data_IF_948620047973
#
_entry.id   IF_948620047973
#
_cell.length_a   1.000
_cell.length_b   1.000
_cell.length_c   1.000
_cell.angle_alpha   90.00
_cell.angle_beta   90.00
_cell.angle_gamma   90.00
#
_symmetry.space_group_name_H-M   'P 1'
#
loop_
_entity.id
_entity.type
_entity.pdbx_description
1 polymer ?
#
# COMPACT_ATOMS: atom_id res chain seq x y z
N UNK A 1 -11.69 -18.18 15.67
CA UNK A 1 -11.69 -17.65 15.14
C UNK A 1 -11.13 -16.15 15.72
N UNK A 2 -12.09 -15.86 16.40
CA UNK A 2 -12.29 -14.39 17.46
C UNK A 2 -10.96 -14.47 18.18
N UNK A 3 -10.83 -16.04 19.00
CA UNK A 3 -10.02 -15.95 19.85
C UNK A 3 -8.23 -15.91 19.44
N UNK A 4 -8.40 -16.24 18.44
CA UNK A 4 -7.33 -16.35 17.87
C UNK A 4 -6.82 -15.23 16.83
N UNK A 5 -7.95 -14.43 16.26
CA UNK A 5 -7.10 -12.71 15.73
C UNK A 5 -6.93 -12.06 16.59
N UNK A 6 -7.41 -12.48 18.57
CA UNK A 6 -6.91 -11.29 19.23
C UNK A 6 -5.18 -11.98 19.57
N UNK A 7 -4.80 -13.18 19.73
CA UNK A 7 -3.58 -13.83 19.99
C UNK A 7 -3.13 -13.22 18.78
N UNK A 8 -3.09 -13.25 17.35
CA UNK A 8 -2.09 -12.72 16.58
C UNK A 8 -2.21 -10.88 16.48
N UNK A 9 -3.32 -10.80 16.85
CA UNK A 9 -3.25 -9.07 17.28
C UNK A 9 -1.49 -8.96 18.27
N UNK A 10 -1.92 -9.48 19.01
CA UNK A 10 -1.79 -9.56 20.63
C UNK A 10 -0.08 -9.61 19.93
N UNK A 11 0.41 -10.75 19.25
CA UNK A 11 1.78 -11.46 19.16
C UNK A 11 1.77 -9.89 18.13
N UNK A 12 1.74 -9.22 17.11
CA UNK A 12 2.14 -8.55 16.21
C UNK A 12 2.03 -7.20 17.19
N UNK A 13 1.48 -6.91 18.33
CA UNK A 13 2.00 -5.60 18.76
C UNK A 13 3.33 -5.93 19.88
N UNK A 14 3.58 -7.15 20.32
CA UNK A 14 4.47 -7.35 20.89
C UNK A 14 6.00 -7.28 19.91
N UNK A 15 5.84 -7.87 18.84
CA UNK A 15 6.59 -8.30 17.74
C UNK A 15 6.87 -6.31 17.67
N UNK A 16 6.17 -5.28 17.44
CA UNK A 16 6.62 -4.27 16.33
C UNK A 16 7.46 -3.63 17.28
N UNK A 17 6.57 -3.58 19.49
CA UNK A 17 7.54 -3.53 20.55
C UNK A 17 9.01 -3.64 20.67
N UNK A 18 9.86 -5.02 19.97
CA UNK A 18 10.79 -5.09 19.62
C UNK A 18 11.59 -4.21 19.35
N UNK A 19 11.33 -3.43 18.13
CA UNK A 19 12.05 -2.23 17.34
C UNK A 19 11.70 -1.40 18.18
N UNK A 20 11.29 -0.91 19.16
CA UNK A 20 10.94 0.84 19.62
C UNK A 20 12.72 0.75 20.19
N UNK A 21 13.22 2.52 20.04
CA UNK A 21 14.85 2.68 20.57
C UNK A 21 14.45 4.30 20.67
N UNK A 22 15.71 4.35 21.41
CA UNK A 22 16.22 5.72 21.85
C UNK A 22 17.14 6.54 20.34
N UNK A 23 17.06 6.13 19.22
CA UNK A 23 17.52 6.40 17.81
C UNK A 23 16.13 7.03 17.07
N UNK A 24 15.63 8.39 17.36
CA UNK A 24 14.98 9.42 16.65
C UNK A 24 14.11 8.88 15.10
N UNK A 25 15.60 8.76 14.47
CA UNK A 25 15.60 8.78 13.35
C UNK A 25 14.70 7.56 12.81
N UNK A 26 15.52 6.21 13.59
CA UNK A 26 14.86 4.89 13.41
C UNK A 26 13.35 5.03 13.81
N UNK A 27 13.07 5.52 14.91
CA UNK A 27 11.94 5.87 15.23
C UNK A 27 11.14 5.75 14.52
N UNK A 28 11.80 7.29 13.78
CA UNK A 28 10.50 7.48 12.96
C UNK A 28 9.37 7.07 11.75
N UNK A 29 10.73 6.24 11.07
CA UNK A 29 10.27 5.32 10.62
C UNK A 29 9.53 4.06 10.88
N UNK A 30 9.86 3.31 12.23
CA UNK A 30 9.05 2.96 13.14
C UNK A 30 7.69 2.89 12.95
N UNK A 31 7.50 4.51 13.88
CA UNK A 31 6.35 4.76 14.35
C UNK A 31 5.17 4.84 12.88
N UNK A 32 5.73 5.38 12.05
CA UNK A 32 5.28 5.70 10.26
C UNK A 32 4.13 4.29 10.33
N UNK A 33 4.98 2.97 10.14
CA UNK A 33 5.03 1.87 9.80
C UNK A 33 4.01 0.96 11.01
N UNK A 34 4.36 1.35 12.54
CA UNK A 34 3.11 0.57 13.15
C UNK A 34 1.76 1.53 13.18
N UNK A 35 1.91 2.65 12.69
CA UNK A 35 0.34 3.70 12.40
C UNK A 35 0.22 2.78 11.12
N UNK A 36 0.84 2.92 10.22
CA UNK A 36 0.12 2.52 8.99
C UNK A 36 -0.51 0.80 9.33
N UNK A 37 0.39 -0.01 9.86
CA UNK A 37 -0.03 -1.45 10.12
C UNK A 37 -1.73 -0.90 10.58
N UNK A 38 -1.66 -0.38 11.96
CA UNK A 38 -3.27 0.02 11.89
C UNK A 38 -3.76 0.46 10.96
N UNK A 39 -4.07 1.35 10.71
CA UNK A 39 -5.02 1.88 9.11
C UNK A 39 -4.90 0.92 7.81
N UNK A 40 -4.21 -0.26 7.50
CA UNK A 40 -4.05 -1.09 6.86
C UNK A 40 -4.98 -2.38 7.27
N UNK A 41 -4.96 -2.71 8.47
CA UNK A 41 -5.78 -3.52 9.33
C UNK A 41 -7.38 -3.14 9.09
N UNK A 42 -7.48 -1.55 9.76
CA UNK A 42 -8.93 -0.95 9.89
C UNK A 42 -9.45 -0.92 8.42
N UNK A 43 -8.74 -0.76 7.23
CA UNK A 43 -9.47 -0.48 5.75
C UNK A 43 -9.53 -1.87 5.22
N UNK A 44 -8.51 -2.58 5.79
CA UNK A 44 -8.67 -4.27 4.81
C UNK A 44 -10.08 -4.70 5.64
N UNK A 45 -10.51 -4.69 6.47
CA UNK A 45 -11.61 -5.01 7.78
C UNK A 45 -12.56 -4.45 6.57
N UNK A 46 -12.90 -2.64 6.70
CA UNK A 46 -14.05 -2.08 5.84
C UNK A 46 -14.12 -2.74 4.45
N UNK A 47 -13.55 -2.61 4.13
CA UNK A 47 -13.44 -2.97 2.54
C UNK A 47 -13.86 -4.48 2.26
N UNK A 48 -13.04 -5.46 3.04
CA UNK A 48 -14.40 -6.85 3.22
C UNK A 48 -15.90 -7.02 3.45
N UNK A 49 -16.08 -5.72 5.01
CA UNK A 49 -17.51 -5.57 5.01
C UNK A 49 -18.23 -4.81 4.18
N UNK A 50 -17.92 -3.96 3.20
CA UNK A 50 -18.39 -3.15 2.45
C UNK A 50 -18.56 -4.22 0.93
N UNK A 51 -17.72 -5.23 0.97
CA UNK A 51 -17.16 -6.34 -0.33
C UNK A 51 -18.88 -7.67 0.49
N UNK A 52 -19.40 -7.50 1.55
CA UNK A 52 -20.41 -8.05 2.19
C UNK A 52 -19.54 -9.58 2.43
N UNK A 53 -18.68 -9.62 2.80
CA UNK A 53 -17.82 -11.12 2.89
C UNK A 53 -18.38 -11.76 4.40
N UNK A 54 -18.20 -13.11 4.03
CA UNK A 54 -18.28 -13.56 5.26
C UNK A 54 -17.54 -13.32 6.60
N UNK A 55 -18.27 -13.48 7.70
CA UNK A 55 -17.79 -12.83 8.95
C UNK A 55 -15.78 -13.42 8.94
N UNK A 56 -16.10 -15.03 8.83
CA UNK A 56 -15.04 -15.75 8.40
C UNK A 56 -13.50 -14.66 7.55
N UNK A 57 -14.31 -14.29 6.62
CA UNK A 57 -13.30 -13.76 5.17
C UNK A 57 -12.97 -12.47 6.09
N UNK A 58 -13.96 -11.59 6.47
CA UNK A 58 -13.75 -10.27 7.26
C UNK A 58 -12.44 -10.46 8.46
N UNK A 59 -12.57 -11.60 9.05
CA UNK A 59 -11.66 -11.92 9.80
C UNK A 59 -9.85 -12.23 9.15
N UNK A 60 -10.20 -12.85 8.07
CA UNK A 60 -9.14 -12.70 7.26
C UNK A 60 -8.47 -11.83 6.62
N UNK A 61 -9.07 -11.18 6.11
CA UNK A 61 -8.79 -9.60 6.12
C UNK A 61 -7.91 -8.70 6.84
N UNK A 62 -8.60 -8.65 7.70
CA UNK A 62 -8.38 -8.50 9.09
C UNK A 62 -6.96 -8.50 9.25
N UNK A 63 -6.30 -9.90 9.31
CA UNK A 63 -5.14 -10.64 9.90
C UNK A 63 -4.28 -10.58 8.04
N UNK A 64 -4.90 -10.09 6.99
CA UNK A 64 -3.96 -9.80 6.08
C UNK A 64 -3.24 -8.27 6.38
N UNK A 65 -4.50 -7.56 6.23
CA UNK A 65 -3.79 -6.09 6.79
C UNK A 65 -2.94 -5.84 7.61
N UNK A 66 -2.92 -6.64 9.36
CA UNK A 66 -2.37 -6.96 10.03
C UNK A 66 -0.42 -7.06 10.01
N UNK A 67 -0.48 -7.88 8.89
CA UNK A 67 0.87 -8.74 8.64
C UNK A 67 1.16 -8.56 7.68
N UNK A 68 0.72 -7.83 6.48
CA UNK A 68 1.13 -7.47 5.41
C UNK A 68 2.93 -6.95 5.48
N UNK A 69 2.57 -5.95 6.13
CA UNK A 69 4.13 -4.98 6.24
C UNK A 69 5.04 -5.32 7.35
N UNK A 70 4.82 -6.80 8.20
CA UNK A 70 5.51 -7.62 9.24
C UNK A 70 7.11 -7.15 9.01
N UNK A 71 7.64 -7.47 7.97
CA UNK A 71 9.10 -7.67 7.33
C UNK A 71 9.67 -6.25 7.62
N UNK A 72 8.80 -5.00 7.49
CA UNK A 72 9.63 -3.93 7.17
C UNK A 72 10.11 -3.43 8.82
N UNK A 73 9.73 -4.30 9.81
CA UNK A 73 10.11 -3.38 11.21
C UNK A 73 11.27 -4.40 11.39
N UNK A 74 11.76 -5.69 10.96
CA UNK A 74 12.98 -6.57 10.43
C UNK A 74 13.90 -5.69 9.60
N UNK A 75 13.49 -5.14 8.27
CA UNK A 75 14.11 -4.54 6.74
C UNK A 75 14.98 -3.36 7.61
N UNK A 76 14.02 -2.69 7.92
CA UNK A 76 14.28 -1.33 8.66
C UNK A 76 15.11 -1.03 9.68
N UNK A 77 15.19 -2.34 10.40
CA UNK A 77 16.22 -2.18 11.86
C UNK A 77 17.69 -2.53 11.33
N UNK A 78 17.94 -3.90 10.14
CA UNK A 78 18.70 -3.91 9.40
C UNK A 78 19.36 -2.83 8.59
N UNK A 79 18.59 -2.43 7.68
CA UNK A 79 19.24 -1.54 6.33
C UNK A 79 18.82 -0.05 6.35
N UNK A 80 18.09 0.30 7.43
CA UNK A 80 17.87 1.74 7.73
C UNK A 80 16.97 2.17 6.09
N UNK A 81 16.47 1.41 4.87
CA UNK A 81 15.58 1.97 4.20
C UNK A 81 14.17 1.00 4.19
N UNK A 82 13.32 1.76 3.49
CA UNK A 82 12.86 0.78 2.93
C UNK A 82 11.89 0.26 1.35
N UNK A 83 13.60 0.53 1.17
CA UNK A 83 13.56 0.66 -0.46
C UNK A 83 14.41 -1.13 -0.70
N UNK A 84 13.32 -1.91 -1.32
CA UNK A 84 13.40 -3.53 -0.98
C UNK A 84 14.82 -3.45 -2.51
N UNK A 85 15.05 -2.53 -3.24
CA UNK A 85 16.18 -2.70 -4.40
C UNK A 85 16.93 -2.40 -3.54
N UNK A 86 17.57 -2.02 -2.24
CA UNK A 86 18.27 -1.56 -1.77
C UNK A 86 18.77 -2.73 -0.25
N UNK A 87 17.75 -3.63 -0.05
CA UNK A 87 17.72 -4.41 0.62
C UNK A 87 16.86 -6.03 0.60
N UNK A 88 16.18 -6.53 1.00
CA UNK A 88 15.30 -7.37 1.05
C UNK A 88 13.87 -7.07 0.63
N UNK A 89 13.41 -7.87 -0.67
CA UNK A 89 11.90 -7.89 -0.66
C UNK A 89 11.10 -7.84 0.74
N UNK A 90 10.57 -6.97 1.14
CA UNK A 90 9.50 -6.93 2.34
C UNK A 90 8.65 -7.96 2.64
N UNK A 91 8.03 -7.88 1.77
CA UNK A 91 6.61 -9.10 1.59
C UNK A 91 7.42 -10.63 1.73
N UNK A 92 8.68 -10.90 0.84
CA UNK A 92 9.29 -12.47 1.41
C UNK A 92 9.37 -12.50 2.83
N UNK A 93 10.25 -11.48 3.10
CA UNK A 93 10.65 -11.14 4.60
C UNK A 93 10.18 -11.58 5.62
N UNK A 94 8.62 -10.91 5.32
CA UNK A 94 7.45 -10.89 6.07
C UNK A 94 7.10 -12.32 6.21
N UNK A 95 6.79 -12.64 4.95
CA UNK A 95 6.19 -14.53 5.15
C UNK A 95 7.62 -15.49 5.61
N UNK A 96 8.82 -14.93 5.96
CA UNK A 96 9.96 -15.53 6.55
C UNK A 96 9.65 -15.17 8.03
N UNK A 97 9.21 -14.08 9.01
CA UNK A 97 9.03 -14.25 9.33
C UNK A 97 8.16 -14.46 10.53
N UNK A 98 6.76 -14.33 9.35
CA UNK A 98 5.63 -15.57 10.22
C UNK A 98 5.72 -16.66 10.32
N UNK A 99 6.47 -17.21 9.32
CA UNK A 99 7.27 -19.00 9.13
C UNK A 99 7.99 -19.01 10.40
N UNK A 100 9.03 -18.24 10.89
CA UNK A 100 10.20 -18.63 11.94
C UNK A 100 9.20 -18.25 13.42
N UNK A 101 8.67 -17.18 13.46
CA UNK A 101 8.49 -16.14 14.80
C UNK A 101 7.26 -16.67 15.02
N UNK A 102 6.10 -16.54 14.07
CA UNK A 102 4.83 -16.38 14.66
C UNK A 102 4.05 -17.94 15.05
N UNK A 103 3.50 -18.27 16.32
CA UNK A 103 3.34 -19.72 16.93
C UNK A 103 1.96 -20.07 16.07
N UNK A 104 1.33 -19.10 16.10
CA UNK A 104 -0.51 -18.96 15.75
C UNK A 104 -0.91 -19.55 14.27
N UNK A 105 0.32 -19.56 13.11
CA UNK A 105 0.27 -19.75 11.50
C UNK A 105 -0.64 -21.46 11.28
N UNK A 106 0.16 -22.14 12.55
CA UNK A 106 -0.23 -23.45 12.36
C UNK A 106 -1.75 -23.51 12.94
N UNK A 107 -2.13 -22.52 13.50
CA UNK A 107 -3.82 -23.14 14.30
C UNK A 107 -4.46 -22.80 13.15
N UNK A 108 -4.35 -21.51 11.98
CA UNK A 108 -4.79 -21.43 10.63
C UNK A 108 -5.53 -22.75 10.14
N UNK A 109 -6.56 -22.78 9.40
CA UNK A 109 -7.08 -24.14 7.92
C UNK A 109 -5.77 -24.14 7.18
N UNK A 110 -5.30 -25.03 6.42
CA UNK A 110 -4.39 -24.72 5.64
C UNK A 110 -5.13 -24.00 4.44
N UNK A 111 -6.01 -23.80 3.53
CA UNK A 111 -6.40 -23.03 3.06
C UNK A 111 -6.37 -21.86 3.04
N UNK A 112 -6.81 -21.37 4.52
CA UNK A 112 -6.76 -19.67 4.84
C UNK A 112 -5.62 -19.20 5.01
N UNK A 113 -4.60 -20.38 5.65
CA UNK A 113 -3.05 -20.16 6.18
C UNK A 113 -2.32 -19.67 4.53
N UNK A 114 -2.73 -20.47 3.63
CA UNK A 114 -2.09 -20.53 2.14
C UNK A 114 -2.59 -19.45 1.53
N UNK A 115 -3.99 -18.58 1.86
CA UNK A 115 -4.71 -17.88 1.27
C UNK A 115 -3.98 -16.31 1.44
N UNK A 116 -3.41 -16.42 3.17
CA UNK A 116 -2.91 -15.05 3.35
C UNK A 116 -1.80 -15.44 3.14
N UNK A 117 -0.79 -16.17 2.83
CA UNK A 117 0.85 -16.28 2.08
C UNK A 117 0.63 -15.76 0.59
N UNK A 118 -0.60 -15.57 0.10
CA UNK A 118 -0.52 -15.57 -1.38
C UNK A 118 -1.25 -13.98 -1.14
N UNK A 119 -1.21 -13.51 -0.64
CA UNK A 119 -1.97 -12.74 -0.08
C UNK A 119 -0.71 -11.26 0.09
N UNK A 120 -0.15 -11.64 1.26
CA UNK A 120 0.96 -10.92 1.38
C UNK A 120 2.05 -11.20 0.52
N UNK A 121 2.59 -12.27 -0.38
CA UNK A 121 3.20 -11.86 -0.93
C UNK A 121 3.42 -11.30 -2.32
N UNK A 122 1.66 -10.84 -2.96
CA UNK A 122 1.86 -10.43 -3.97
C UNK A 122 1.66 -8.76 -3.57
N UNK A 123 1.42 -8.43 -2.21
CA UNK A 123 0.64 -7.16 -2.10
C UNK A 123 1.54 -6.11 -2.52
N UNK A 124 3.10 -6.00 -2.34
CA UNK A 124 4.08 -5.49 -2.87
C UNK A 124 4.66 -4.90 -4.73
N UNK A 125 3.84 -6.22 -5.26
CA UNK A 125 4.47 -6.87 -6.52
C UNK A 125 3.79 -5.59 -7.48
N UNK A 126 4.66 -5.66 -8.43
CA UNK A 126 3.52 -4.71 -9.88
C UNK A 126 2.80 -5.46 -10.25
N UNK A 127 2.41 -6.87 -10.75
CA UNK A 127 1.56 -7.48 -10.71
C UNK A 127 1.04 -8.86 -10.00
N UNK A 128 -0.49 -9.33 -9.49
CA UNK A 128 -0.71 -10.26 -8.80
C UNK A 128 -0.07 -11.76 -9.14
N UNK A 129 0.40 -12.47 -8.98
CA UNK A 129 0.52 -13.85 -9.57
C UNK A 129 -0.30 -14.46 -10.26
N UNK A 130 -0.61 -14.89 -11.37
CA UNK A 130 -1.87 -15.03 -12.25
C UNK A 130 -2.20 -16.55 -11.00
N UNK A 131 -3.35 -17.11 -10.73
CA UNK A 131 -4.25 -17.61 -10.11
C UNK A 131 -5.41 -18.04 -10.93
N UNK A 132 -5.73 -19.24 -11.11
CA UNK A 132 -7.54 -19.73 -10.94
C UNK A 132 -7.99 -19.64 -9.72
N UNK A 133 -7.54 -19.60 -8.47
CA UNK A 133 -8.16 -20.21 -7.74
C UNK A 133 -8.77 -18.14 -6.72
N UNK A 134 -10.02 -17.49 -7.32
CA UNK A 134 -10.85 -16.61 -7.21
C UNK A 134 -10.49 -15.62 -5.86
N UNK A 135 -10.86 -16.80 -5.14
CA UNK A 135 -10.67 -16.53 -3.30
C UNK A 135 -9.08 -16.13 -3.25
N UNK A 136 -8.51 -16.46 -3.70
CA UNK A 136 -7.01 -15.88 -3.51
C UNK A 136 -6.63 -14.61 -4.53
N UNK A 137 -7.25 -14.75 -5.72
CA UNK A 137 -7.14 -13.21 -6.66
C UNK A 137 -8.17 -11.69 -5.74
N UNK A 138 -9.14 -12.13 -5.24
CA UNK A 138 -10.29 -11.60 -4.36
C UNK A 138 -8.89 -10.69 -3.27
N UNK A 139 -8.61 -11.42 -2.49
CA UNK A 139 -8.02 -11.05 -1.42
C UNK A 139 -6.80 -10.49 -1.49
N UNK A 140 -6.17 -10.89 -2.31
CA UNK A 140 -4.49 -10.23 -3.23
C UNK A 140 -5.10 -8.58 -3.25
N UNK A 141 -6.18 -8.33 -4.16
CA UNK A 141 -6.49 -7.04 -4.77
C UNK A 141 -7.13 -6.62 -3.40
N UNK A 142 -7.60 -6.84 -2.50
CA UNK A 142 -8.19 -6.08 -0.84
C UNK A 142 -7.29 -6.08 -0.51
N UNK A 143 -5.85 -6.73 -0.30
CA UNK A 143 -4.68 -6.01 0.71
C UNK A 143 -4.05 -5.28 -0.17
N UNK A 144 -4.41 -4.94 -1.58
CA UNK A 144 -3.18 -3.92 -2.18
C UNK A 144 -4.31 -2.58 -1.93
N UNK A 145 -5.23 -2.87 -2.69
CA UNK A 145 -6.52 -1.68 -2.22
C UNK A 145 -5.99 -0.90 -0.71
N UNK A 146 -6.24 -1.51 0.09
CA UNK A 146 -6.10 -1.02 1.73
C UNK A 146 -4.90 -0.38 1.86
N UNK A 147 -3.67 -1.50 1.16
CA UNK A 147 -2.43 -0.98 1.94
C UNK A 147 -1.61 0.57 1.01
N UNK A 148 -2.59 0.47 -0.07
CA UNK A 148 -2.63 1.59 -1.09
C UNK A 148 -3.40 3.06 -0.74
N UNK A 149 -4.26 2.80 -0.33
CA UNK A 149 -5.82 3.59 0.48
C UNK A 149 -4.58 4.45 1.54
N UNK A 150 -4.49 3.81 2.18
CA UNK A 150 -3.00 4.25 3.50
C UNK A 150 -2.12 4.80 3.09
N UNK A 151 -1.29 4.78 2.13
CA UNK A 151 0.15 5.01 1.53
C UNK A 151 -0.12 6.43 1.19
N UNK A 152 -1.37 6.54 0.45
CA UNK A 152 -1.77 7.92 -0.04
C UNK A 152 -1.90 9.28 1.58
N UNK A 153 -2.59 8.10 2.49
CA UNK A 153 -2.27 9.34 3.90
C UNK A 153 -0.99 9.52 4.44
N UNK A 154 -0.31 8.57 4.21
CA UNK A 154 1.41 9.07 4.78
C UNK A 154 2.39 9.61 3.92
N UNK A 155 1.85 9.95 3.00
CA UNK A 155 2.20 10.56 1.24
C UNK A 155 2.23 11.82 1.49
N UNK A 156 0.76 12.20 2.02
CA UNK A 156 0.07 13.72 1.64
C UNK A 156 0.49 14.62 2.54
N UNK A 157 1.50 14.71 3.37
CA UNK A 157 1.82 15.85 3.89
C UNK A 157 3.23 15.96 3.61
N UNK A 158 3.63 15.35 2.82
CA UNK A 158 5.20 15.49 1.93
C UNK A 158 4.68 15.61 0.33
N UNK A 159 3.83 16.28 0.10
CA UNK A 159 3.59 16.93 -1.17
C UNK A 159 3.64 18.65 -1.02
N UNK A 160 3.79 19.15 0.15
CA UNK A 160 3.92 20.58 0.51
C UNK A 160 5.73 20.83 0.63
N UNK A 161 5.97 21.85 0.10
CA UNK A 161 7.62 22.49 0.19
C UNK A 161 8.16 22.02 1.81
N UNK A 162 7.23 22.61 2.79
CA UNK A 162 7.26 22.60 3.94
C UNK A 162 7.63 20.90 4.44
N UNK A 163 6.78 20.29 4.31
CA UNK A 163 6.50 18.74 4.57
C UNK A 163 7.58 18.07 3.59
N UNK A 164 7.94 18.71 2.39
CA UNK A 164 9.19 17.84 2.08
C UNK A 164 10.76 18.36 2.71
N UNK A 165 10.39 19.39 3.43
CA UNK A 165 11.68 19.66 4.48
C UNK A 165 11.42 18.96 5.66
N UNK A 166 10.31 18.69 6.03
CA UNK A 166 10.40 17.53 7.44
C UNK A 166 10.13 16.08 6.81
N UNK A 167 10.46 15.79 5.41
CA UNK A 167 10.06 14.49 5.34
C UNK A 167 10.95 13.70 6.00
N UNK A 168 10.68 12.19 6.30
CA UNK A 168 11.90 11.05 6.69
C UNK A 168 13.31 11.20 5.87
N UNK A 169 14.27 10.62 5.71
CA UNK A 169 15.27 10.57 4.87
C UNK A 169 14.68 9.84 3.77
N UNK A 170 14.19 8.48 3.94
CA UNK A 170 13.96 7.66 3.01
C UNK A 170 12.22 8.02 2.10
N UNK A 171 11.93 8.81 2.56
CA UNK A 171 10.86 9.72 1.92
C UNK A 171 11.54 11.10 0.81
N UNK A 172 12.52 11.58 1.71
CA UNK A 172 13.47 12.27 0.51
C UNK A 172 13.54 12.15 -0.81
N UNK A 173 13.75 13.41 -1.62
CA UNK A 173 14.34 12.87 -3.60
C UNK A 173 15.36 14.11 -3.59
N UNK A 174 15.46 13.70 -5.13
CA UNK A 174 16.55 14.57 -5.71
C UNK A 174 15.84 16.02 -6.32
N UNK A 175 16.17 17.04 -6.18
CA UNK A 175 15.65 17.90 -5.80
C UNK A 175 14.67 18.62 -6.75
N UNK A 176 14.77 18.05 -8.57
CA UNK A 176 14.15 18.68 -9.46
C UNK A 176 12.95 19.00 -8.92
N UNK A 177 11.78 19.55 -9.08
CA UNK A 177 10.42 19.32 -8.86
C UNK A 177 9.29 19.32 -10.38
N UNK A 178 10.12 19.28 -11.61
CA UNK A 178 10.06 18.74 -12.55
C UNK A 178 9.59 17.52 -13.33
N UNK A 179 8.07 16.87 -13.83
CA UNK A 179 8.00 15.66 -14.41
C UNK A 179 8.86 15.39 -15.78
N UNK A 180 9.93 14.50 -15.75
CA UNK A 180 10.50 13.94 -16.56
C UNK A 180 9.93 13.60 -17.73
N UNK A 181 10.24 13.79 -19.15
CA UNK A 181 9.57 13.36 -20.45
C UNK A 181 8.92 12.33 -20.10
N UNK A 182 9.48 11.27 -19.99
CA UNK A 182 8.93 9.83 -20.27
C UNK A 182 7.50 9.73 -19.19
N UNK A 183 7.73 10.44 -18.04
CA UNK A 183 6.59 10.40 -17.42
C UNK A 183 5.54 11.04 -17.63
N UNK A 184 5.69 11.96 -18.23
CA UNK A 184 4.46 12.97 -19.10
C UNK A 184 4.09 12.24 -20.16
N UNK A 185 4.84 11.90 -20.97
CA UNK A 185 4.06 10.82 -21.77
C UNK A 185 3.42 9.05 -21.82
N UNK A 186 4.11 8.78 -20.56
CA UNK A 186 3.27 8.03 -20.09
C UNK A 186 1.86 8.05 -19.62
N UNK A 187 1.69 9.68 -18.69
CA UNK A 187 0.96 9.79 -18.38
C UNK A 187 0.00 10.35 -19.08
N UNK A 188 -0.08 11.07 -20.21
CA UNK A 188 -0.75 11.65 -21.24
C UNK A 188 -1.32 10.40 -22.06
N UNK A 189 -0.46 9.13 -22.11
CA UNK A 189 -1.12 7.98 -22.54
C UNK A 189 -1.67 6.89 -22.37
N UNK A 190 -2.19 7.24 -20.41
CA UNK A 190 -2.77 6.49 -19.75
C UNK A 190 -1.92 5.42 -19.36
N UNK A 191 -0.61 5.01 -19.37
CA UNK A 191 0.08 4.07 -19.44
C UNK A 191 0.91 4.29 -18.20
N UNK A 192 1.25 2.63 -17.48
CA UNK A 192 2.18 2.70 -16.15
C UNK A 192 3.37 3.01 -16.32
N UNK A 193 3.66 3.58 -15.45
CA UNK A 193 5.53 4.27 -15.62
C UNK A 193 6.13 3.32 -15.00
N UNK A 194 7.07 3.02 -15.60
CA UNK A 194 8.30 2.16 -14.78
C UNK A 194 9.05 3.03 -13.68
N UNK A 195 9.03 2.12 -12.46
CA UNK A 195 9.45 3.08 -11.42
C UNK A 195 10.58 3.16 -10.72
N UNK A 196 11.52 2.34 -11.71
CA UNK A 196 12.77 2.27 -11.83
C UNK A 196 13.34 3.58 -12.28
N UNK A 197 13.18 4.06 -13.31
CA UNK A 197 13.21 5.38 -13.44
C UNK A 197 12.87 6.32 -12.85
N UNK A 198 11.94 6.37 -11.36
CA UNK A 198 11.80 8.02 -11.01
C UNK A 198 13.52 8.66 -10.60
N UNK A 199 13.22 9.72 -11.22
CA UNK A 199 14.11 10.72 -10.99
C UNK A 199 13.93 12.07 -10.07
N UNK A 200 12.77 12.49 -9.99
CA UNK A 200 12.16 13.87 -9.43
C UNK A 200 11.35 13.49 -8.55
N UNK A 201 11.07 14.89 -7.71
CA UNK A 201 9.69 14.97 -7.31
C UNK A 201 8.63 15.03 -7.64
N UNK A 202 8.31 15.62 -9.30
CA UNK A 202 7.58 16.00 -9.60
C UNK A 202 7.34 13.99 -10.24
N UNK A 203 8.28 13.28 -10.66
CA UNK A 203 8.09 11.65 -10.91
C UNK A 203 7.48 11.35 -10.18
N UNK A 204 7.82 11.30 -8.70
CA UNK A 204 7.01 10.43 -7.67
C UNK A 204 5.70 11.22 -7.12
N UNK A 205 5.65 12.50 -7.37
CA UNK A 205 3.71 12.70 -8.00
C UNK A 205 3.22 12.20 -8.60
N UNK A 206 4.24 12.32 -9.80
CA UNK A 206 2.88 12.25 -11.06
C UNK A 206 2.86 10.32 -10.88
N UNK A 207 3.76 9.85 -10.26
CA UNK A 207 3.35 8.07 -9.72
C UNK A 207 2.37 7.71 -9.03
N UNK A 208 2.24 8.53 -7.82
CA UNK A 208 0.92 8.61 -7.32
C UNK A 208 -0.53 8.70 -8.15
N UNK A 209 -0.76 9.86 -9.64
CA UNK A 209 -1.83 9.79 -9.23
C UNK A 209 -1.82 8.24 -10.73
N UNK A 210 -0.78 7.88 -11.22
CA UNK A 210 -1.04 6.52 -11.94
C UNK A 210 -1.44 5.24 -10.82
N UNK A 211 -1.06 5.15 -9.54
CA UNK A 211 -1.79 4.46 -8.88
C UNK A 211 -3.41 4.21 -8.64
N UNK A 212 -4.13 5.28 -9.26
CA UNK A 212 -5.33 4.77 -9.36
C UNK A 212 -5.65 4.03 -10.46
N UNK A 213 -5.18 3.73 -11.54
CA UNK A 213 -5.43 2.70 -12.41
C UNK A 213 -5.23 1.35 -12.09
N UNK A 214 -4.09 0.94 -10.55
CA UNK A 214 -4.22 0.29 -10.31
C UNK A 214 -5.09 -0.25 -9.40
N UNK A 215 -5.98 0.75 -8.71
CA UNK A 215 -7.01 0.52 -7.63
C UNK A 215 -7.88 -0.60 -8.57
N UNK A 216 -8.57 -1.75 -7.86
CA UNK A 216 -9.27 -2.61 -8.03
C UNK A 216 -10.57 -2.31 -7.57
N UNK A 217 -11.04 -2.02 -6.54
CA UNK A 217 -12.47 -1.88 -5.85
C UNK A 217 -12.77 0.07 -6.10
N UNK A 218 -14.12 -0.07 -6.56
CA UNK A 218 -14.84 1.18 -6.87
C UNK A 218 -14.85 1.95 -5.18
N UNK A 219 -14.90 1.17 -4.28
CA UNK A 219 -15.25 2.14 -2.83
C UNK A 219 -13.67 2.31 -2.74
N UNK A 220 -12.41 1.77 -2.75
CA UNK A 220 -11.27 2.20 -2.38
C UNK A 220 -10.99 4.27 -3.33
N UNK A 221 -11.08 3.24 -4.53
CA UNK A 221 -11.22 5.14 -5.30
C UNK A 221 -12.27 5.88 -5.17
N UNK A 222 -13.38 5.74 -4.58
CA UNK A 222 -13.82 6.42 -3.82
C UNK A 222 -13.42 7.31 -2.63
N UNK A 223 -12.87 6.40 -1.84
CA UNK A 223 -12.07 6.78 -0.41
C UNK A 223 -10.95 7.83 -0.82
N UNK A 224 -10.29 7.61 -1.78
CA UNK A 224 -9.16 8.39 -2.15
C UNK A 224 -9.64 9.63 -2.62
N UNK A 225 -11.00 9.49 -3.50
CA UNK A 225 -11.28 10.82 -4.10
C UNK A 225 -12.07 11.61 -2.92
N UNK A 226 -12.99 11.27 -2.41
CA UNK A 226 -13.63 11.58 -0.89
C UNK A 226 -12.28 12.38 0.00
N UNK A 227 -11.29 11.96 0.29
CA UNK A 227 -10.51 12.39 1.37
C UNK A 227 -9.70 13.48 0.06
N UNK A 228 -9.81 13.65 -1.01
CA UNK A 228 -9.20 14.79 -1.84
C UNK A 228 -7.74 14.64 -1.95
N UNK A 229 -7.60 13.40 -2.01
CA UNK A 229 -5.95 13.28 -2.56
C UNK A 229 -5.26 13.53 -3.63
N UNK A 230 -6.62 13.41 -4.95
CA UNK A 230 -6.00 13.02 -6.10
C UNK A 230 -5.93 14.63 -6.72
N UNK A 231 -6.98 15.41 -6.20
CA UNK A 231 -6.66 16.84 -6.35
C UNK A 231 -5.81 17.64 -5.51
N UNK A 232 -5.44 16.98 -4.22
CA UNK A 232 -4.11 17.71 -3.74
C UNK A 232 -2.44 17.12 -4.53
N UNK A 233 -3.11 16.34 -4.71
CA UNK A 233 -1.43 15.66 -5.79
C UNK A 233 -1.33 16.77 -6.99
N UNK A 234 -2.32 17.06 -7.48
CA UNK A 234 -2.55 17.37 -8.88
C UNK A 234 -2.03 18.94 -8.34
N UNK A 235 -2.97 19.57 -7.77
CA UNK A 235 -2.50 20.78 -7.32
C UNK A 235 -1.01 21.40 -6.52
N UNK A 236 -0.43 20.32 -6.34
CA UNK A 236 1.08 20.72 -6.02
C UNK A 236 2.03 19.58 -7.34
N UNK A 237 1.71 20.07 -8.44
CA UNK A 237 2.31 18.90 -10.11
C UNK A 237 2.85 20.35 -10.27
N UNK A 238 3.76 20.43 -11.03
CA UNK A 238 4.82 21.36 -11.68
C UNK A 238 3.75 22.10 -12.62
N UNK A 239 3.57 23.32 -12.80
CA UNK A 239 3.35 23.82 -14.11
C UNK A 239 3.89 23.52 -15.16
N UNK A 240 3.78 22.14 -16.19
CA UNK A 240 4.10 21.56 -17.06
C UNK A 240 3.60 21.09 -18.46
N UNK A 241 4.01 21.61 -19.39
CA UNK A 241 3.23 21.30 -20.70
C UNK A 241 2.98 19.62 -20.98
N UNK A 242 2.36 19.03 -21.25
CA UNK A 242 1.09 17.76 -21.55
C UNK A 242 1.07 16.84 -20.38
N UNK A 243 1.14 17.57 -19.33
CA UNK A 243 -0.02 17.52 -17.98
C UNK A 243 -1.31 17.07 -18.18
N UNK A 244 -1.86 18.19 -18.72
CA UNK A 244 -3.36 18.61 -18.88
C UNK A 244 -4.07 17.08 -19.85
N UNK A 245 -3.24 16.91 -20.60
CA UNK A 245 -4.33 15.13 -21.30
C UNK A 245 -4.55 14.14 -20.44
N UNK A 246 -3.23 14.00 -20.08
CA UNK A 246 -3.21 13.05 -18.62
C UNK A 246 -4.48 13.15 -17.45
N UNK A 247 -4.52 14.39 -16.40
CA UNK A 247 -5.04 14.95 -15.76
C UNK A 247 -6.31 14.72 -16.09
N UNK A 248 -7.10 15.33 -17.36
CA UNK A 248 -8.04 15.10 -18.19
C UNK A 248 -8.58 13.35 -18.31
N UNK A 249 -7.66 12.66 -18.75
CA UNK A 249 -7.86 11.52 -18.84
C UNK A 249 -8.08 10.09 -17.51
N UNK A 250 -7.21 10.93 -16.84
CA UNK A 250 -7.58 10.79 -15.24
C UNK A 250 -8.92 11.02 -14.95
N UNK A 251 -9.04 11.80 -14.81
CA UNK A 251 -10.46 12.15 -14.07
C UNK A 251 -11.36 11.05 -14.54
N UNK A 252 -12.00 11.19 -16.02
CA UNK A 252 -12.60 10.24 -16.92
C UNK A 252 -12.73 8.96 -16.12
N UNK A 253 -11.38 8.82 -16.30
CA UNK A 253 -11.16 7.12 -15.54
C UNK A 253 -11.79 6.82 -14.35
N UNK A 254 -11.72 7.97 -13.37
CA UNK A 254 -12.38 8.11 -11.87
C UNK A 254 -13.52 8.02 -12.04
N UNK A 255 -14.11 8.99 -12.81
CA UNK A 255 -15.41 9.39 -12.50
C UNK A 255 -16.37 8.11 -13.28
N UNK A 256 -15.79 7.35 -14.18
CA UNK A 256 -16.19 5.99 -14.38
C UNK A 256 -16.22 4.86 -13.62
N UNK A 257 -14.94 4.59 -13.25
CA UNK A 257 -14.77 3.79 -12.55
C UNK A 257 -15.56 3.65 -10.82
N UNK A 258 -15.69 4.86 -10.67
CA UNK A 258 -16.57 5.11 -9.05
C UNK A 258 -17.79 5.11 -9.55
N UNK A 259 -18.52 4.86 -10.69
CA UNK A 259 -20.14 4.88 -11.09
C UNK A 259 -20.43 3.31 -10.80
N UNK A 260 -19.39 2.51 -10.88
CA UNK A 260 -19.77 1.07 -11.07
C UNK A 260 -19.59 0.19 -10.09
N UNK A 261 -20.77 -0.36 -9.38
CA UNK A 261 -20.68 -1.35 -8.11
C UNK A 261 -19.70 -2.25 -8.01
N UNK A 262 -19.06 -2.59 -6.90
CA UNK A 262 -18.19 -3.66 -6.72
C UNK A 262 -18.60 -4.96 -6.75
N UNK A 263 -18.37 -6.06 -7.43
CA UNK A 263 -19.30 -7.22 -7.64
C UNK A 263 -18.32 -7.89 -7.32
N UNK A 264 -18.36 -9.38 -6.42
CA UNK A 264 -17.62 -10.25 -6.25
C UNK A 264 -18.29 -11.98 -7.07
N UNK A 265 -17.09 -12.13 -7.70
CA UNK A 265 -17.44 -13.41 -8.13
C UNK A 265 -16.31 -14.56 -7.95
N UNK A 266 -17.14 -14.77 -6.38
CA UNK A 266 -16.47 -15.98 -6.15
C UNK A 266 -16.69 -17.60 -6.17
#
# INVERSE_FOLDING_TARGET
>A
MDELLEKMHNWMNDYMNQFVTDDEEVMQGIRIKMIHTGYVTAIAKELAEHLKLSKHDIQLAYIMGLFHDVGRFRQYSIYKTFNDAQSEDHADLGLKVLAEEMPYMQELEQADAELLRFAIANHNKKTIQPTADKRKLLFARLLRDADKLDIYRVLMPYLTPDGVAKAPNFIKSAASQLVSPAFVEAFAAGKQADYRQLKTHGDRKLVRLLWVYDINFSWTLNKIVERGYVDLIIKYLPQQSGLEAGIKRLREYIKAKCAVEDRIDI
#
